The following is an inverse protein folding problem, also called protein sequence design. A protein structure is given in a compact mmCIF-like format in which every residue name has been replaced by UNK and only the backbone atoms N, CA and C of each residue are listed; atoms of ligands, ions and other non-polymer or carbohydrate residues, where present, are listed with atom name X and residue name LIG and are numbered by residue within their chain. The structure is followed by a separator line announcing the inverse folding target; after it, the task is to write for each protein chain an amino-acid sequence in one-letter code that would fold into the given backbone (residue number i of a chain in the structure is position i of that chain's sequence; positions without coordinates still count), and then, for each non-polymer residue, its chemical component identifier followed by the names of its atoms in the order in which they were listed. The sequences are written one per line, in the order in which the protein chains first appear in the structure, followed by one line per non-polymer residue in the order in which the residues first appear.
data_IF_638521271012
#
_entry.id   IF_638521271012
#
_cell.length_a   1.000
_cell.length_b   1.000
_cell.length_c   1.000
_cell.angle_alpha   90.00
_cell.angle_beta   90.00
_cell.angle_gamma   90.00
#
_symmetry.space_group_name_H-M   'P 1'
#
loop_
_entity.id
_entity.type
_entity.pdbx_description
1 polymer ?
#
# COMPACT_ATOMS: atom_id res chain seq x y z
N UNK A 1 8.51 27.71 10.39
CA UNK A 1 9.95 26.46 10.74
C UNK A 1 10.10 25.74 9.41
N UNK A 2 11.18 25.87 8.70
CA UNK A 2 11.62 24.91 7.31
C UNK A 2 12.03 23.75 7.92
N UNK A 3 11.30 22.52 7.76
CA UNK A 3 12.18 21.74 7.65
C UNK A 3 12.52 21.24 6.26
N UNK A 4 14.33 20.99 6.48
CA UNK A 4 15.13 20.81 5.76
C UNK A 4 14.85 18.90 5.81
N UNK A 5 14.16 18.64 4.51
CA UNK A 5 13.89 17.24 4.55
C UNK A 5 15.17 16.57 3.45
N UNK A 6 16.30 15.97 4.35
CA UNK A 6 16.87 15.87 3.78
C UNK A 6 17.40 14.14 3.37
N UNK A 7 17.38 13.68 2.34
CA UNK A 7 17.52 12.48 1.73
C UNK A 7 18.65 11.49 2.62
N UNK A 8 18.15 10.16 3.18
CA UNK A 8 19.22 9.55 4.18
C UNK A 8 20.08 8.92 3.41
N UNK A 9 20.26 8.85 1.89
CA UNK A 9 21.57 8.84 1.09
C UNK A 9 21.41 9.90 0.07
N UNK A 10 22.38 10.55 0.17
CA UNK A 10 22.77 11.36 -1.28
C UNK A 10 22.84 10.78 -2.24
N UNK A 11 22.37 11.92 -3.02
CA UNK A 11 22.27 11.73 -5.11
C UNK A 11 23.07 11.03 -5.34
N UNK A 12 24.22 11.35 -5.33
CA UNK A 12 25.89 11.02 -5.90
C UNK A 12 25.93 9.82 -5.24
N UNK A 13 25.95 9.52 -4.21
CA UNK A 13 26.02 7.73 -3.40
C UNK A 13 25.67 6.76 -4.34
N UNK A 14 23.84 7.65 -4.43
CA UNK A 14 23.01 6.52 -5.36
C UNK A 14 23.69 6.27 -6.83
N UNK A 15 24.12 7.14 -7.15
CA UNK A 15 24.51 6.93 -8.72
C UNK A 15 26.02 6.08 -8.85
N UNK A 16 27.08 6.53 -7.73
CA UNK A 16 27.88 5.41 -7.61
C UNK A 16 27.24 3.64 -7.54
N UNK A 17 26.57 3.64 -6.70
CA UNK A 17 25.88 2.37 -6.14
C UNK A 17 25.07 1.68 -7.22
N UNK A 18 24.49 2.31 -8.26
CA UNK A 18 23.71 1.98 -9.53
C UNK A 18 25.23 1.57 -10.34
N UNK A 19 25.83 2.47 -10.51
CA UNK A 19 26.95 2.20 -11.55
C UNK A 19 27.86 0.86 -10.95
N UNK A 20 28.23 1.14 -9.68
CA UNK A 20 28.70 -0.56 -9.48
C UNK A 20 27.77 -1.68 -9.48
N UNK A 21 26.55 -1.77 -9.20
CA UNK A 21 25.87 -2.54 -9.41
C UNK A 21 25.38 -3.10 -10.98
N UNK A 22 25.99 -2.01 -11.82
CA UNK A 22 25.68 -2.55 -13.46
C UNK A 22 27.07 -3.41 -13.89
N UNK A 23 28.05 -2.75 -12.94
CA UNK A 23 29.16 -3.19 -13.51
C UNK A 23 29.43 -4.60 -13.18
N UNK A 24 29.03 -4.98 -11.71
CA UNK A 24 28.95 -6.39 -11.44
C UNK A 24 28.05 -6.79 -12.16
N UNK A 25 26.93 -6.68 -12.26
CA UNK A 25 26.05 -7.25 -13.21
C UNK A 25 27.18 -7.57 -14.30
N UNK A 26 27.17 -6.77 -15.31
CA UNK A 26 27.77 -7.39 -16.34
C UNK A 26 29.02 -8.07 -16.65
N UNK A 27 29.91 -7.92 -14.97
CA UNK A 27 30.93 -9.00 -15.33
C UNK A 27 30.05 -10.10 -14.98
N UNK A 28 28.96 -10.39 -14.30
CA UNK A 28 28.20 -11.63 -14.30
C UNK A 28 27.67 -12.22 -15.53
N UNK A 29 27.55 -11.48 -16.26
CA UNK A 29 26.84 -11.94 -17.54
C UNK A 29 27.78 -12.14 -18.52
N UNK A 30 28.87 -11.58 -18.72
CA UNK A 30 29.91 -12.03 -19.20
C UNK A 30 30.51 -12.86 -19.07
N UNK A 31 30.71 -13.57 -17.71
CA UNK A 31 31.05 -14.76 -17.30
C UNK A 31 30.01 -16.24 -17.56
N UNK A 32 28.73 -15.41 -17.18
CA UNK A 32 28.13 -16.26 -17.92
C UNK A 32 28.20 -17.25 -19.25
N UNK A 33 28.18 -15.59 -20.60
CA UNK A 33 28.10 -16.05 -21.71
C UNK A 33 29.09 -16.71 -22.14
N UNK A 34 30.86 -16.15 -21.24
CA UNK A 34 32.38 -16.96 -21.64
C UNK A 34 31.34 -18.77 -21.71
N UNK A 35 30.62 -18.93 -20.24
CA UNK A 35 30.65 -20.37 -19.54
C UNK A 35 29.70 -20.87 -20.51
N UNK A 36 28.71 -20.92 -21.90
CA UNK A 36 28.00 -21.19 -22.24
C UNK A 36 26.64 -21.35 -21.57
N UNK A 37 26.56 -20.15 -20.70
CA UNK A 37 25.27 -20.29 -19.58
C UNK A 37 24.32 -19.10 -20.12
N UNK A 38 22.79 -19.36 -19.48
CA UNK A 38 21.88 -18.89 -19.86
C UNK A 38 22.56 -17.23 -19.31
N UNK A 39 22.44 -15.79 -20.11
CA UNK A 39 22.71 -15.01 -19.68
C UNK A 39 21.87 -13.54 -20.23
N UNK A 40 21.51 -12.47 -19.51
CA UNK A 40 20.77 -11.42 -19.83
C UNK A 40 21.50 -10.04 -20.75
N UNK A 41 20.65 -9.62 -21.79
CA UNK A 41 21.72 -8.51 -22.46
C UNK A 41 21.54 -6.93 -21.82
N UNK A 42 19.99 -7.26 -21.17
CA UNK A 42 19.60 -6.10 -20.32
C UNK A 42 19.55 -6.14 -18.63
N UNK A 43 20.03 -4.83 -17.97
CA UNK A 43 19.78 -5.44 -16.61
C UNK A 43 17.96 -5.15 -15.92
N UNK A 44 17.92 -5.96 -15.53
CA UNK A 44 16.58 -5.99 -15.10
C UNK A 44 16.36 -4.76 -14.63
N UNK A 45 14.99 -3.99 -14.63
CA UNK A 45 15.21 -2.61 -13.96
C UNK A 45 14.76 -2.85 -12.72
N UNK A 46 15.01 -2.10 -11.69
CA UNK A 46 15.22 -1.81 -10.14
C UNK A 46 13.58 -1.73 -10.22
N UNK A 47 12.54 -2.62 -9.47
CA UNK A 47 10.79 -2.32 -9.76
C UNK A 47 10.80 -1.14 -7.95
N UNK A 48 9.94 -0.52 -7.80
CA UNK A 48 9.26 0.15 -6.80
C UNK A 48 8.56 -0.93 -6.02
N UNK A 49 8.84 -1.28 -5.11
CA UNK A 49 8.00 -2.49 -4.11
C UNK A 49 6.91 -1.54 -2.70
N UNK A 50 5.75 -1.51 -3.74
CA UNK A 50 5.02 -0.48 -2.60
C UNK A 50 4.62 -1.56 -1.87
N UNK A 51 3.75 -1.40 -0.46
CA UNK A 51 3.68 -1.94 0.30
C UNK A 51 1.51 -2.41 0.92
N UNK A 52 1.35 -2.77 0.62
CA UNK A 52 -0.65 -3.27 0.26
C UNK A 52 -0.76 -3.38 1.89
N UNK A 53 -1.68 -2.81 2.69
CA UNK A 53 -2.13 -2.83 3.67
C UNK A 53 -3.51 -3.67 3.20
N UNK A 54 -3.74 -4.63 2.71
CA UNK A 54 -5.10 -5.59 1.99
C UNK A 54 -5.05 -6.99 3.42
N UNK A 55 -5.92 -6.73 4.11
CA UNK A 55 -6.54 -7.66 5.29
C UNK A 55 -7.38 -8.51 3.78
N UNK A 56 -7.16 -10.09 4.31
CA UNK A 56 -8.34 -10.75 4.17
C UNK A 56 -9.50 -10.69 4.50
N UNK A 57 -9.94 -10.22 5.79
CA UNK A 57 -11.40 -9.52 5.78
C UNK A 57 -11.03 -8.10 6.62
N UNK A 58 -11.57 -7.17 5.53
CA UNK A 58 -11.56 -5.81 5.98
C UNK A 58 -12.87 -5.53 6.74
N UNK A 59 -12.57 -4.79 8.03
CA UNK A 59 -13.30 -3.87 8.35
C UNK A 59 -14.52 -3.31 7.31
N UNK A 60 -16.15 -2.87 7.94
CA UNK A 60 -16.47 -1.78 6.56
C UNK A 60 -16.01 -0.63 6.60
N UNK A 61 -15.31 0.04 8.01
CA UNK A 61 -15.19 1.24 8.37
C UNK A 61 -13.45 1.37 7.86
N UNK A 62 -13.07 0.80 7.61
CA UNK A 62 -11.33 0.70 7.11
C UNK A 62 -11.14 0.99 5.39
N UNK A 63 -10.03 1.59 5.36
CA UNK A 63 -9.86 1.55 4.07
C UNK A 63 -8.76 1.13 3.95
N UNK A 64 -8.23 0.65 2.52
CA UNK A 64 -6.94 -0.04 2.49
C UNK A 64 -5.83 1.19 1.96
N UNK A 65 -4.81 0.89 3.18
CA UNK A 65 -3.28 1.57 2.50
C UNK A 65 -2.40 1.23 2.33
N UNK A 66 -2.07 2.27 0.75
CA UNK A 66 -0.59 1.76 0.59
C UNK A 66 0.09 2.73 1.03
N UNK A 67 1.70 2.23 1.09
CA UNK A 67 2.67 2.49 1.73
C UNK A 67 3.68 2.16 0.42
N UNK A 68 4.28 3.83 0.48
CA UNK A 68 5.62 3.61 -0.52
C UNK A 68 6.43 3.73 -0.17
N UNK A 69 7.91 2.95 -0.54
CA UNK A 69 9.34 3.14 -0.05
C UNK A 69 9.98 4.35 -0.57
N UNK A 70 9.70 4.68 -1.16
CA UNK A 70 10.28 6.42 -1.85
C UNK A 70 9.17 7.36 -2.66
N UNK A 71 9.24 8.57 -2.56
CA UNK A 71 7.91 9.76 -2.99
C UNK A 71 7.88 9.05 -4.40
N UNK A 72 6.74 9.48 -4.97
CA UNK A 72 6.03 9.19 -6.67
C UNK A 72 6.61 10.26 -7.12
N UNK A 73 6.73 10.03 -8.34
CA UNK A 73 6.62 10.93 -9.67
C UNK A 73 5.61 11.12 -10.27
N UNK A 74 4.76 10.20 -10.21
CA UNK A 74 3.64 9.55 -10.92
C UNK A 74 2.66 8.85 -10.44
N UNK A 75 1.89 9.42 -10.21
CA UNK A 75 0.61 8.51 -10.54
C UNK A 75 -0.47 7.91 -11.22
N UNK A 76 -0.94 7.05 -11.81
CA UNK A 76 -2.09 6.51 -12.99
C UNK A 76 -3.23 5.73 -11.84
N UNK A 77 -4.04 6.70 -11.63
CA UNK A 77 -5.24 6.25 -10.94
C UNK A 77 -6.25 5.48 -11.89
N UNK A 78 -5.75 5.56 -13.34
CA UNK A 78 -6.43 4.35 -14.36
C UNK A 78 -6.19 3.12 -14.41
N UNK A 79 -5.41 2.67 -14.15
CA UNK A 79 -4.81 1.66 -13.58
C UNK A 79 -4.46 1.16 -12.45
N UNK A 80 -5.38 1.26 -11.80
CA UNK A 80 -6.00 0.89 -10.55
C UNK A 80 -7.46 0.54 -10.99
N UNK A 81 -7.53 -0.79 -10.04
CA UNK A 81 -9.28 -1.56 -10.36
C UNK A 81 -9.37 -2.20 -8.87
N UNK A 82 -10.53 -1.72 -9.14
CA UNK A 82 -11.33 -2.84 -7.86
C UNK A 82 -12.88 -3.04 -8.23
N UNK A 83 -12.71 -4.48 -8.09
CA UNK A 83 -13.75 -5.03 -8.67
C UNK A 83 -14.77 -5.69 -6.96
N UNK A 84 -15.85 -5.65 -7.11
CA UNK A 84 -16.68 -6.33 -6.15
C UNK A 84 -17.53 -7.50 -6.88
N UNK A 85 -17.32 -8.55 -6.00
CA UNK A 85 -18.25 -10.05 -6.37
C UNK A 85 -19.99 -9.88 -5.96
N UNK A 86 -20.60 -10.10 -7.02
CA UNK A 86 -21.96 -10.30 -6.78
C UNK A 86 -22.47 -11.93 -7.80
N UNK A 87 -22.83 -12.82 -6.61
CA UNK A 87 -22.58 -14.19 -7.37
C UNK A 87 -21.44 -14.52 -7.63
N UNK A 88 -21.35 -15.25 -9.15
CA UNK A 88 -20.38 -15.51 -9.66
C UNK A 88 -19.92 -14.69 -10.63
N UNK A 89 -20.55 -13.14 -10.88
CA UNK A 89 -19.91 -11.96 -11.58
C UNK A 89 -19.11 -11.29 -10.83
N UNK A 90 -18.29 -11.03 -11.46
CA UNK A 90 -17.43 -9.64 -11.31
C UNK A 90 -17.32 -7.94 -11.69
N UNK A 91 -17.83 -7.43 -10.90
CA UNK A 91 -18.31 -5.54 -11.36
C UNK A 91 -17.43 -4.65 -10.69
N UNK A 92 -17.03 -3.70 -11.62
CA UNK A 92 -15.84 -2.97 -11.20
C UNK A 92 -16.58 -1.87 -9.69
N UNK A 93 -16.05 -2.02 -9.33
CA UNK A 93 -16.89 -0.67 -8.43
C UNK A 93 -15.97 0.50 -7.90
N UNK A 94 -16.57 1.78 -7.55
CA UNK A 94 -15.85 2.94 -7.20
C UNK A 94 -15.20 2.85 -6.19
N UNK A 95 -13.48 3.51 -6.40
CA UNK A 95 -12.99 3.79 -5.19
C UNK A 95 -12.44 4.97 -5.89
N UNK A 96 -11.96 5.79 -4.14
CA UNK A 96 -10.95 7.02 -4.48
C UNK A 96 -9.82 6.74 -3.97
N UNK A 97 -8.51 7.35 -5.10
CA UNK A 97 -6.98 6.60 -4.10
C UNK A 97 -6.49 8.40 -3.97
N UNK A 98 -6.02 8.67 -2.71
CA UNK A 98 -5.66 9.67 -2.73
C UNK A 98 -4.40 9.76 -1.56
N UNK A 99 -3.84 10.51 -1.26
CA UNK A 99 -2.73 10.90 -0.60
C UNK A 99 -3.15 11.07 1.12
N UNK A 100 -2.51 10.12 2.14
CA UNK A 100 -2.74 10.11 3.61
C UNK A 100 -2.51 11.35 4.34
N UNK A 101 -3.32 12.25 5.06
CA UNK A 101 -2.76 14.18 4.76
C UNK A 101 -1.84 13.23 6.53
N UNK A 102 -0.77 14.68 6.76
CA UNK A 102 0.49 14.27 7.82
C UNK A 102 0.88 12.87 8.03
N UNK A 103 0.96 11.82 6.48
CA UNK A 103 1.57 10.64 7.07
C UNK A 103 2.28 10.95 5.39
N UNK A 104 3.95 10.83 5.40
CA UNK A 104 4.42 10.95 4.18
C UNK A 104 4.30 10.34 3.49
N UNK A 105 4.24 9.57 2.10
CA UNK A 105 4.63 8.21 0.95
C UNK A 105 3.63 7.61 1.22
N UNK A 106 2.09 7.64 2.46
CA UNK A 106 1.12 6.97 2.94
C UNK A 106 0.00 7.36 1.59
N UNK A 107 -0.99 6.73 1.28
CA UNK A 107 -1.89 6.72 0.27
C UNK A 107 -3.07 5.74 0.59
N UNK A 108 -4.10 6.29 0.31
CA UNK A 108 -5.29 5.73 0.96
C UNK A 108 -6.68 5.19 -0.25
N UNK A 109 -6.84 3.94 -0.37
CA UNK A 109 -7.88 3.71 -0.88
C UNK A 109 -9.03 3.54 -0.47
N UNK A 110 -10.14 4.39 -0.77
CA UNK A 110 -11.40 3.99 -0.17
C UNK A 110 -12.70 3.51 -1.12
N UNK A 111 -13.30 2.66 -0.62
CA UNK A 111 -14.21 1.89 -1.50
C UNK A 111 -15.42 2.24 -1.04
N UNK A 112 -16.73 2.12 -1.30
CA UNK A 112 -17.54 1.93 -0.61
C UNK A 112 -17.82 0.16 -0.62
N UNK A 113 -17.35 -0.09 0.80
CA UNK A 113 -17.40 -1.49 1.30
C UNK A 113 -18.93 -1.61 1.76
N UNK A 114 -19.40 -3.21 0.81
CA UNK A 114 -20.68 -3.73 1.60
C UNK A 114 -20.32 -5.01 2.13
N UNK A 115 -20.60 -4.98 3.25
CA UNK A 115 -20.90 -5.98 4.15
C UNK A 115 -21.22 -7.52 3.51
N UNK A 116 -20.49 -8.55 3.79
CA UNK A 116 -19.85 -9.60 3.19
C UNK A 116 -20.09 -9.71 1.83
N UNK A 117 -19.26 -8.68 1.20
CA UNK A 117 -19.24 -8.83 -0.50
C UNK A 117 -17.61 -9.06 -0.61
N UNK A 118 -16.80 -9.87 -1.55
CA UNK A 118 -15.84 -10.25 -1.79
C UNK A 118 -15.46 -8.76 -2.77
N UNK A 119 -14.38 -8.62 -2.70
CA UNK A 119 -13.69 -7.63 -3.75
C UNK A 119 -12.11 -8.10 -4.04
N UNK A 120 -11.59 -7.60 -5.47
CA UNK A 120 -10.95 -7.61 -5.78
C UNK A 120 -9.74 -6.30 -6.27
N UNK A 121 -8.63 -5.95 -5.48
CA UNK A 121 -7.96 -5.28 -5.96
C UNK A 121 -6.83 -5.60 -7.03
N UNK A 122 -6.97 -4.74 -8.13
CA UNK A 122 -6.04 -5.67 -9.03
C UNK A 122 -5.18 -3.80 -9.70
N UNK A 123 -4.43 -3.71 -9.44
CA UNK A 123 -3.55 -2.35 -10.37
C UNK A 123 -2.25 -3.15 -11.29
N UNK A 124 -2.09 -2.90 -12.06
CA UNK A 124 -1.32 -2.51 -13.01
C UNK A 124 -0.25 -2.32 -13.18
N UNK A 125 1.00 -2.94 -13.78
CA UNK A 125 2.00 -2.72 -13.64
C UNK A 125 2.21 -0.89 -14.44
N UNK A 126 3.26 -0.30 -13.48
CA UNK A 126 3.80 0.94 -14.00
C UNK A 126 2.70 2.06 -13.34
N UNK A 127 1.61 1.61 -12.63
CA UNK A 127 0.66 2.36 -12.36
C UNK A 127 1.43 3.61 -11.20
N UNK A 128 2.42 2.98 -10.54
CA UNK A 128 3.00 3.93 -10.18
C UNK A 128 4.61 4.38 -10.33
N UNK A 129 5.21 5.29 -10.50
CA UNK A 129 6.47 5.50 -10.95
C UNK A 129 7.27 6.51 -9.47
N UNK A 130 8.44 6.21 -8.99
CA UNK A 130 9.38 6.94 -8.18
C UNK A 130 9.65 8.16 -8.82
N UNK A 131 10.29 8.58 -7.93
CA UNK A 131 11.34 9.67 -8.43
C UNK A 131 12.83 9.30 -8.98
N UNK A 132 12.95 8.19 -8.91
CA UNK A 132 14.03 7.89 -9.51
C UNK A 132 13.60 6.71 -10.69
N UNK A 133 12.54 7.00 -11.39
CA UNK A 133 11.80 5.76 -12.03
C UNK A 133 12.05 4.48 -11.98
N UNK A 134 12.02 3.88 -11.23
CA UNK A 134 11.14 2.59 -10.69
C UNK A 134 9.76 2.40 -10.68
N UNK A 135 9.33 1.58 -11.72
CA UNK A 135 8.26 1.37 -11.67
C UNK A 135 7.81 0.19 -10.70
N UNK A 136 6.27 0.43 -10.90
CA UNK A 136 5.53 -0.36 -9.40
C UNK A 136 5.54 -1.82 -10.46
N UNK A 137 5.53 -2.75 -9.77
CA UNK A 137 5.40 -4.36 -10.25
C UNK A 137 3.42 -4.61 -10.61
N UNK A 138 2.69 -5.04 -11.18
CA UNK A 138 1.84 -5.32 -11.09
C UNK A 138 1.67 -6.10 -9.92
N UNK A 139 0.03 -5.68 -8.88
CA UNK A 139 -0.10 -6.22 -7.90
C UNK A 139 -1.87 -6.97 -7.95
N UNK A 140 -1.97 -8.11 -7.40
CA UNK A 140 -3.10 -8.41 -7.29
C UNK A 140 -3.78 -9.14 -6.01
N UNK A 141 -5.09 -9.01 -5.30
CA UNK A 141 -4.87 -9.53 -3.96
C UNK A 141 -7.03 -9.25 -3.71
N UNK A 142 -7.34 -10.45 -3.49
CA UNK A 142 -9.00 -10.90 -2.88
C UNK A 142 -8.96 -10.54 -1.63
N UNK A 143 -9.77 -9.88 -0.97
CA UNK A 143 -10.58 -9.57 0.23
C UNK A 143 -12.19 -9.45 0.64
N UNK A 144 -12.43 -10.01 1.66
CA UNK A 144 -13.97 -9.60 2.09
C UNK A 144 -14.37 -8.78 2.91
N UNK A 145 -14.85 -8.19 2.72
CA UNK A 145 -15.69 -7.13 3.94
C UNK A 145 -16.63 -7.97 5.05
N UNK A 146 -16.09 -8.27 6.42
CA UNK A 146 -17.21 -8.62 7.21
C UNK A 146 -18.52 -8.34 7.20
N UNK A 147 -19.26 -9.31 7.16
CA UNK A 147 -20.48 -9.11 7.32
C UNK A 147 -20.73 -8.39 8.61
N UNK A 148 -22.33 -7.82 8.80
CA UNK A 148 -22.74 -7.04 9.81
C UNK A 148 -23.07 -7.43 10.94
N UNK A 149 -23.06 -8.95 10.46
CA UNK A 149 -23.65 -10.06 12.07
C UNK A 149 -22.41 -10.39 12.49
N UNK A 150 -21.37 -10.02 12.49
CA UNK A 150 -20.16 -10.13 13.11
C UNK A 150 -19.64 -8.89 14.26
N UNK A 151 -20.26 -8.10 13.86
CA UNK A 151 -20.24 -6.78 14.86
C UNK A 151 -21.72 -6.98 16.12
N UNK A 152 -21.43 -5.88 17.47
CA UNK A 152 -22.21 -5.93 18.06
C UNK A 152 -22.53 -4.18 18.14
N UNK A 153 -23.67 -4.21 18.77
CA UNK A 153 -23.96 -2.67 19.65
C UNK A 153 -23.73 -2.62 20.56
N UNK A 154 -23.00 -1.69 21.52
CA UNK A 154 -22.47 -1.63 22.87
C UNK A 154 -23.23 -0.23 23.17
N UNK A 155 -24.56 0.07 24.11
CA UNK A 155 -24.70 0.99 24.58
C UNK A 155 -24.80 1.73 25.82
N UNK A 156 -23.71 2.53 25.80
CA UNK A 156 -22.94 2.87 27.59
C UNK A 156 -23.46 4.09 27.67
N UNK A 157 -24.42 4.45 28.82
CA UNK A 157 -25.37 5.61 29.97
C UNK A 157 -23.76 5.83 30.44
N UNK A 158 -23.87 6.88 30.12
CA UNK A 158 -22.68 7.45 31.11
C UNK A 158 -23.73 8.81 32.25
N UNK A 159 -23.73 8.40 33.39
CA UNK A 159 -24.42 9.99 34.13
C UNK A 159 -22.79 10.61 34.83
N UNK A 160 -23.18 11.99 34.62
CA UNK A 160 -21.62 12.06 35.68
C UNK A 160 -22.27 12.97 36.57
N UNK A 161 -21.78 12.71 38.11
CA UNK A 161 -22.76 13.60 39.30
C UNK A 161 -22.59 14.92 39.28
N UNK A 162 -20.81 15.37 38.61
CA UNK A 162 -20.22 16.78 38.23
C UNK A 162 -19.64 16.80 37.18
N UNK A 163 -20.19 17.71 36.09
CA UNK A 163 -19.83 18.34 35.21
C UNK A 163 -18.33 18.99 35.18
N UNK A 164 -17.97 19.21 35.99
CA UNK A 164 -17.28 20.05 36.15
C UNK A 164 -15.49 18.91 36.41
N UNK A 165 -15.83 17.79 36.66
CA UNK A 165 -14.90 16.64 36.49
C UNK A 165 -14.33 15.97 34.87
N UNK A 166 -13.06 16.06 34.24
CA UNK A 166 -12.86 15.03 33.25
C UNK A 166 -13.03 13.34 33.37
N UNK A 167 -13.87 13.34 32.83
CA UNK A 167 -14.02 11.67 32.76
C UNK A 167 -13.35 10.87 31.10
N UNK A 168 -13.06 9.36 31.50
CA UNK A 168 -12.87 9.06 30.40
C UNK A 168 -13.33 7.57 30.78
N UNK A 169 -13.97 7.48 29.27
CA UNK A 169 -14.65 6.24 29.26
C UNK A 169 -13.59 5.32 28.27
N UNK A 170 -12.93 4.05 28.89
CA UNK A 170 -12.78 2.69 28.38
C UNK A 170 -13.53 1.09 28.08
N UNK A 171 -13.11 1.03 27.25
CA UNK A 171 -13.59 -0.84 26.55
C UNK A 171 -12.61 -1.09 26.92
N UNK A 172 -12.30 -1.54 27.64
CA UNK A 172 -10.86 -2.97 28.01
C UNK A 172 -11.72 -4.38 27.78
N UNK A 173 -10.70 -4.88 27.73
CA UNK A 173 -10.74 -6.62 27.10
C UNK A 173 -10.77 -7.58 28.61
N UNK A 174 -10.55 -8.21 28.72
CA UNK A 174 -10.77 -9.96 29.81
C UNK A 174 -9.45 -9.53 30.48
N UNK A 175 -8.36 -9.10 29.71
CA UNK A 175 -7.20 -8.38 31.03
C UNK A 175 -7.02 -7.05 30.93
N UNK A 176 -7.86 -6.09 31.04
CA UNK A 176 -7.77 -4.97 31.26
C UNK A 176 -6.83 -3.97 29.84
N UNK A 177 -6.44 -4.35 28.80
CA UNK A 177 -5.97 -3.97 27.66
C UNK A 177 -6.51 -3.10 26.89
#
# INVERSE_FOLDING_TARGET
DTLDVLSKVSYEKRQKDRERKYEEWKKQQDKAKKRGKEYQEQMPIELLEPKYNVATYLDPDRNITVEMPTPLARIDTSMIHLYARHDTLWYRSKFIFRERKNVARSYELIGEWRPGVEYSLEIDSTAFVDIYGAPSPEYKQGFKVKPEDEYGTLLVNISAPDDTLPMVAQLLDANDK
#
